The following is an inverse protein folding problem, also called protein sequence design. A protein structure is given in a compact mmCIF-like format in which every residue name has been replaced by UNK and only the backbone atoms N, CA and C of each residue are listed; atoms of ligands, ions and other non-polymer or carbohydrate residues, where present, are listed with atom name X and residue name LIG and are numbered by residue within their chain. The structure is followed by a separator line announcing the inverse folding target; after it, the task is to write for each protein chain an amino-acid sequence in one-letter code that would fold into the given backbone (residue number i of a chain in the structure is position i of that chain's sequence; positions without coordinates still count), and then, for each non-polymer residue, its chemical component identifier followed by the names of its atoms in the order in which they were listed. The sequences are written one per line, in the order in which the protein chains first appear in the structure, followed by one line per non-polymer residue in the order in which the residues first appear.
data_IF_731561710811
#
_entry.id   IF_731561710811
#
_cell.length_a   1.000
_cell.length_b   1.000
_cell.length_c   1.000
_cell.angle_alpha   90.00
_cell.angle_beta   90.00
_cell.angle_gamma   90.00
#
_symmetry.space_group_name_H-M   'P 1'
#
loop_
_entity.id
_entity.type
_entity.pdbx_description
1 polymer ?
#
# COMPACT_ATOMS: atom_id res chain seq x y z
N UNK A 1 -5.11 13.84 -12.88
CA UNK A 1 -6.23 14.12 -13.17
C UNK A 1 -7.41 13.56 -12.68
N UNK A 2 -8.97 13.94 -11.91
CA UNK A 2 -9.77 13.15 -11.09
C UNK A 2 -10.64 13.47 -12.09
N UNK A 3 -11.61 11.51 -12.46
CA UNK A 3 -12.15 11.64 -12.98
C UNK A 3 -13.50 11.29 -12.20
N UNK A 4 -14.62 11.05 -12.38
CA UNK A 4 -15.94 10.92 -11.31
C UNK A 4 -16.51 9.67 -12.14
N UNK A 5 -16.57 8.66 -12.04
CA UNK A 5 -16.96 7.45 -13.06
C UNK A 5 -18.63 7.68 -12.77
N UNK A 6 -19.60 7.47 -11.55
CA UNK A 6 -20.77 7.21 -11.28
C UNK A 6 -20.63 8.07 -9.87
N UNK A 7 -22.06 8.29 -9.88
CA UNK A 7 -23.04 8.86 -8.90
C UNK A 7 -24.44 8.26 -8.50
N UNK A 8 -24.38 6.95 -7.63
CA UNK A 8 -25.28 6.30 -7.09
C UNK A 8 -26.63 7.23 -5.96
N UNK A 9 -27.32 6.81 -6.23
CA UNK A 9 -28.54 7.52 -5.68
C UNK A 9 -27.85 7.43 -3.75
N UNK A 10 -28.25 9.12 -3.32
CA UNK A 10 -27.50 9.36 -1.96
C UNK A 10 -27.59 8.17 -0.59
N UNK A 11 -29.16 7.12 -0.77
CA UNK A 11 -29.61 6.53 0.10
C UNK A 11 -28.46 4.93 0.28
N UNK A 12 -27.78 4.92 -0.98
CA UNK A 12 -26.78 4.18 -1.02
C UNK A 12 -25.55 4.02 -0.48
N UNK A 13 -25.15 5.01 -0.17
CA UNK A 13 -24.02 5.81 0.40
C UNK A 13 -23.39 4.66 2.12
N UNK A 14 -24.69 4.94 3.14
CA UNK A 14 -23.95 4.06 4.00
C UNK A 14 -24.34 2.23 4.31
N UNK A 15 -24.65 1.94 3.05
CA UNK A 15 -24.55 0.38 2.67
C UNK A 15 -23.41 -0.24 2.04
N UNK A 16 -22.91 1.23 1.15
CA UNK A 16 -21.38 0.77 0.48
C UNK A 16 -20.51 0.88 1.34
N UNK A 17 -20.61 1.75 2.54
CA UNK A 17 -19.51 2.11 3.18
C UNK A 17 -19.71 0.71 3.87
N UNK A 18 -20.06 0.68 4.59
CA UNK A 18 -20.60 -0.54 5.49
C UNK A 18 -20.02 -2.22 5.03
N UNK A 19 -20.08 -2.47 3.61
CA UNK A 19 -20.02 -3.09 2.69
C UNK A 19 -18.18 -3.28 3.05
N UNK A 20 -17.62 -1.82 2.30
CA UNK A 20 -16.20 -1.73 2.09
C UNK A 20 -15.39 -1.81 3.62
N UNK A 21 -16.66 -1.69 4.69
CA UNK A 21 -15.41 -1.44 5.77
C UNK A 21 -15.53 -2.82 6.53
N UNK A 22 -16.36 -4.45 5.99
CA UNK A 22 -16.63 -5.27 6.63
C UNK A 22 -15.36 -6.18 5.79
N UNK A 23 -15.26 -5.94 4.42
CA UNK A 23 -14.37 -6.03 3.90
C UNK A 23 -13.01 -6.21 4.10
N UNK A 24 -13.15 -4.94 4.74
CA UNK A 24 -11.60 -4.53 5.43
C UNK A 24 -11.19 -4.68 6.76
N UNK A 25 -11.92 -5.44 7.05
CA UNK A 25 -11.85 -5.51 8.98
C UNK A 25 -12.28 -4.49 9.52
N UNK A 26 -13.01 -3.59 9.47
CA UNK A 26 -13.07 -2.25 9.88
C UNK A 26 -14.65 -2.58 10.76
N UNK A 27 -14.34 -1.51 11.78
CA UNK A 27 -15.46 -0.98 12.50
C UNK A 27 -16.80 -0.32 12.03
N UNK A 28 -17.51 -0.83 11.53
CA UNK A 28 -18.73 -0.15 10.79
C UNK A 28 -19.45 0.69 12.11
N UNK A 29 -19.53 0.77 13.17
CA UNK A 29 -19.81 2.03 14.05
C UNK A 29 -18.90 2.81 14.58
N UNK A 30 -17.46 2.54 14.19
CA UNK A 30 -16.54 3.77 15.41
C UNK A 30 -16.66 4.75 13.95
N UNK A 31 -16.29 5.95 14.50
CA UNK A 31 -16.45 7.05 14.06
C UNK A 31 -15.02 8.06 13.90
N UNK A 32 -13.93 6.82 14.62
CA UNK A 32 -12.54 7.61 14.48
C UNK A 32 -12.00 7.35 12.58
N UNK A 33 -10.43 7.79 12.44
CA UNK A 33 -10.15 7.51 11.11
C UNK A 33 -9.83 5.49 11.24
N UNK A 34 -9.95 4.91 10.26
CA UNK A 34 -9.83 3.74 10.40
C UNK A 34 -9.12 3.14 8.99
N UNK A 35 -7.60 2.34 9.07
CA UNK A 35 -6.81 1.99 7.68
C UNK A 35 -6.99 0.21 7.86
N UNK A 36 -7.66 -0.23 6.91
CA UNK A 36 -7.80 -1.42 6.60
C UNK A 36 -7.36 -2.31 5.31
N UNK A 37 -6.93 -3.40 5.07
CA UNK A 37 -6.70 -4.24 3.98
C UNK A 37 -7.58 -4.81 3.17
N UNK A 38 -7.76 -5.13 2.10
CA UNK A 38 -8.43 -6.20 1.09
C UNK A 38 -7.64 -6.98 0.31
N UNK A 39 -7.24 -7.83 0.90
CA UNK A 39 -6.81 -8.82 -0.02
C UNK A 39 -7.41 -9.71 -1.24
N UNK A 40 -7.22 -9.36 -2.74
CA UNK A 40 -8.46 -9.53 -3.82
C UNK A 40 -7.45 -10.50 -4.34
N UNK A 41 -8.40 -11.27 -5.09
CA UNK A 41 -7.45 -11.86 -6.37
C UNK A 41 -8.37 -11.88 -7.53
N UNK A 42 -7.84 -11.53 -8.40
CA UNK A 42 -8.50 -10.87 -9.78
C UNK A 42 -7.90 -11.42 -10.87
N UNK A 43 -8.11 -12.07 -11.83
CA UNK A 43 -7.76 -12.14 -13.14
C UNK A 43 -6.43 -12.79 -13.10
N UNK A 44 -6.27 -13.77 -11.94
CA UNK A 44 -5.26 -14.59 -11.51
C UNK A 44 -3.90 -13.70 -10.80
N UNK A 45 -3.99 -12.14 -10.55
CA UNK A 45 -3.31 -11.17 -10.16
C UNK A 45 -4.17 -11.14 -8.23
N UNK A 46 -2.69 -10.61 -7.79
CA UNK A 46 -2.97 -10.52 -6.30
C UNK A 46 -2.72 -8.82 -6.15
N UNK A 47 -3.90 -8.35 -5.69
CA UNK A 47 -4.11 -6.97 -5.86
C UNK A 47 -4.42 -6.97 -3.66
N UNK A 48 -3.42 -5.98 -3.42
CA UNK A 48 -3.56 -5.72 -2.28
C UNK A 48 -4.59 -4.00 -2.18
N UNK A 49 -5.71 -4.20 -1.72
CA UNK A 49 -6.46 -2.92 -1.59
C UNK A 49 -6.48 -2.55 -0.29
N UNK A 50 -5.38 -0.89 -0.26
CA UNK A 50 -5.68 -0.22 1.61
C UNK A 50 -6.81 0.61 1.36
N UNK A 51 -7.65 0.52 2.45
CA UNK A 51 -8.60 1.41 2.42
C UNK A 51 -8.80 2.17 3.61
N UNK A 52 -8.83 3.25 3.40
CA UNK A 52 -8.86 4.70 4.31
C UNK A 52 -10.57 5.25 4.52
N UNK A 53 -10.73 5.22 5.80
CA UNK A 53 -11.87 5.22 6.65
C UNK A 53 -11.67 6.36 7.00
N UNK A 54 -12.43 7.65 6.90
CA UNK A 54 -12.65 8.54 7.65
C UNK A 54 -13.99 9.41 7.58
N UNK A 55 -14.21 10.06 8.88
CA UNK A 55 -15.10 10.77 9.58
C UNK A 55 -15.52 12.16 9.35
N UNK A 56 -16.24 12.95 8.78
CA UNK A 56 -16.67 13.87 9.17
C UNK A 56 -18.14 14.86 8.37
N UNK A 57 -18.38 15.44 7.37
CA UNK A 57 -19.79 15.50 7.16
C UNK A 57 -20.30 14.38 6.14
N UNK A 58 -20.44 13.74 6.84
CA UNK A 58 -20.33 11.93 6.17
C UNK A 58 -19.34 10.94 6.41
N UNK A 59 -19.22 9.96 6.15
CA UNK A 59 -18.16 9.19 6.14
C UNK A 59 -17.89 8.78 4.73
N UNK A 60 -16.19 9.01 4.17
CA UNK A 60 -15.54 8.93 3.21
C UNK A 60 -14.81 7.98 3.36
N UNK A 61 -14.65 6.98 1.98
CA UNK A 61 -13.71 5.78 1.86
C UNK A 61 -13.13 6.14 0.67
N UNK A 62 -11.42 5.49 0.83
CA UNK A 62 -10.77 5.70 -0.27
C UNK A 62 -9.78 4.57 -0.16
N UNK A 63 -10.10 4.30 -1.44
CA UNK A 63 -9.29 3.03 -1.73
C UNK A 63 -8.14 3.01 -2.60
N UNK A 64 -6.82 2.20 -1.93
CA UNK A 64 -5.63 2.76 -2.87
C UNK A 64 -5.13 1.26 -3.61
N UNK A 65 -5.16 0.93 -4.90
CA UNK A 65 -4.79 -0.05 -5.13
C UNK A 65 -3.45 -0.43 -5.41
N UNK A 66 -2.95 -1.51 -5.22
CA UNK A 66 -1.25 -1.86 -5.25
C UNK A 66 -1.46 -3.50 -5.94
N UNK A 67 -0.69 -3.67 -6.62
CA UNK A 67 -0.20 -4.69 -7.27
C UNK A 67 0.81 -5.16 -6.62
N UNK A 68 1.06 -6.22 -6.34
CA UNK A 68 2.07 -7.13 -5.58
C UNK A 68 2.78 -7.70 -6.31
N UNK A 69 2.61 -7.72 -7.63
CA UNK A 69 3.65 -8.46 -8.50
C UNK A 69 4.63 -6.78 -8.68
N UNK A 70 3.96 -5.70 -8.76
CA UNK A 70 4.79 -4.21 -9.44
C UNK A 70 6.02 -4.71 -8.56
N UNK A 71 6.00 -5.05 -7.40
CA UNK A 71 7.16 -4.94 -5.82
C UNK A 71 8.36 -6.19 -6.29
N UNK A 72 8.20 -7.03 -7.81
CA UNK A 72 9.76 -7.62 -8.02
C UNK A 72 10.62 -6.65 -9.25
N UNK A 73 11.10 -5.47 -7.95
CA UNK A 73 11.86 -4.81 -8.59
C UNK A 73 13.36 -5.30 -8.52
N UNK A 74 14.36 -5.40 -9.43
CA UNK A 74 15.70 -5.21 -9.30
C UNK A 74 16.49 -4.48 -8.94
N UNK A 75 17.25 -4.46 -7.85
CA UNK A 75 18.27 -4.02 -7.00
C UNK A 75 18.80 -2.42 -8.38
N UNK A 76 19.07 -2.85 -8.96
CA UNK A 76 19.45 -2.27 -10.40
C UNK A 76 18.43 -0.93 -10.84
N UNK A 77 17.32 -1.70 -10.56
CA UNK A 77 16.70 -0.46 -11.05
C UNK A 77 15.77 0.80 -10.24
N UNK A 78 16.22 0.18 -8.60
CA UNK A 78 15.59 1.31 -7.92
C UNK A 78 16.51 2.58 -8.19
N UNK A 79 17.49 3.03 -9.52
CA UNK A 79 18.17 4.40 -9.78
C UNK A 79 19.21 4.52 -8.57
N UNK A 80 19.61 3.56 -8.23
CA UNK A 80 20.95 3.63 -7.30
C UNK A 80 22.33 4.12 -8.88
N UNK A 81 22.79 5.04 -8.21
CA UNK A 81 24.27 5.28 -9.37
C UNK A 81 25.23 4.23 -8.77
N UNK A 82 25.61 3.67 -9.70
CA UNK A 82 26.78 2.52 -9.58
C UNK A 82 27.88 2.51 -8.52
N UNK A 83 27.85 3.82 -7.70
CA UNK A 83 28.88 3.44 -6.88
C UNK A 83 28.38 2.89 -5.34
N UNK A 84 27.31 4.00 -5.37
CA UNK A 84 25.93 3.63 -4.06
C UNK A 84 25.46 1.92 -4.42
N UNK A 85 25.21 1.49 -5.19
CA UNK A 85 25.35 -0.30 -5.69
C UNK A 85 26.30 -1.01 -5.28
N UNK A 86 27.45 -0.21 -5.72
CA UNK A 86 28.85 -0.91 -5.46
C UNK A 86 29.11 -1.36 -4.10
N UNK A 87 28.92 -0.06 -2.93
CA UNK A 87 28.59 0.13 -1.70
C UNK A 87 27.74 -0.76 -1.13
N UNK A 88 26.73 -0.52 -1.74
CA UNK A 88 25.59 -1.36 -1.05
C UNK A 88 25.60 -2.95 -0.81
N UNK A 89 26.41 -3.36 -2.46
CA UNK A 89 26.28 -4.95 -2.32
C UNK A 89 27.82 -5.01 -1.43
N UNK A 90 28.31 -4.34 -1.41
CA UNK A 90 29.45 -4.33 -0.14
C UNK A 90 28.74 -5.19 1.58
N UNK A 91 28.01 -4.54 1.73
CA UNK A 91 27.37 -4.26 3.08
C UNK A 91 26.77 -5.83 3.46
N UNK A 92 27.53 -6.26 4.67
CA UNK A 92 26.94 -7.41 5.44
C UNK A 92 25.34 -7.71 5.20
N UNK A 93 24.66 -8.46 4.92
CA UNK A 93 23.36 -8.45 5.33
C UNK A 93 22.80 -8.08 6.48
N UNK A 94 23.15 -8.27 7.55
CA UNK A 94 22.87 -8.21 8.76
C UNK A 94 23.09 -6.23 8.98
N UNK A 95 24.19 -6.06 8.48
CA UNK A 95 24.25 -4.48 9.09
C UNK A 95 23.32 -3.28 7.61
N UNK A 96 22.99 -3.68 6.90
CA UNK A 96 21.76 -3.61 5.65
C UNK A 96 20.26 -3.91 6.05
N UNK A 97 19.57 -4.43 7.03
CA UNK A 97 18.49 -4.42 7.74
C UNK A 97 18.38 -3.67 8.49
N UNK A 98 19.26 -3.37 9.54
CA UNK A 98 19.29 -2.15 11.10
C UNK A 98 19.94 -0.88 10.23
N UNK A 99 19.86 -0.63 8.95
CA UNK A 99 20.31 1.04 8.37
C UNK A 99 18.80 1.07 8.12
N UNK A 100 18.56 0.03 7.35
CA UNK A 100 16.72 0.69 6.75
C UNK A 100 15.75 1.18 7.92
N UNK A 101 15.64 0.59 9.25
CA UNK A 101 15.02 0.91 10.15
C UNK A 101 14.66 2.03 10.33
N UNK A 102 15.74 3.26 10.24
CA UNK A 102 15.90 4.96 10.55
C UNK A 102 15.38 5.37 9.34
N UNK A 103 15.08 5.06 8.29
CA UNK A 103 14.56 5.84 7.13
C UNK A 103 12.78 5.86 6.85
N UNK A 104 12.53 6.82 7.59
CA UNK A 104 10.91 7.70 7.56
C UNK A 104 9.61 6.51 6.49
N UNK A 105 8.87 5.81 7.22
CA UNK A 105 8.15 5.00 5.95
C UNK A 105 7.66 6.19 4.35
N UNK A 106 7.24 4.99 3.30
CA UNK A 106 7.23 6.00 2.16
C UNK A 106 8.27 6.23 1.17
N UNK A 107 9.28 6.09 1.59
CA UNK A 107 11.20 6.58 0.54
C UNK A 107 11.28 5.54 0.25
N UNK A 108 10.38 4.21 -0.27
CA UNK A 108 11.08 2.73 -0.67
C UNK A 108 11.91 1.50 0.00
N UNK A 109 11.97 1.43 1.75
CA UNK A 109 12.32 0.53 2.03
C UNK A 109 12.49 -0.75 1.97
N UNK A 110 11.15 -0.82 1.87
CA UNK A 110 10.50 -2.31 1.24
C UNK A 110 10.91 -2.53 0.32
N UNK A 111 10.66 -1.69 -0.69
CA UNK A 111 10.87 -2.24 -2.02
C UNK A 111 12.93 -2.70 -2.21
N UNK A 112 13.16 -1.93 -1.54
CA UNK A 112 15.09 -1.56 -1.45
C UNK A 112 15.23 -3.03 -1.11
N UNK A 113 14.77 -3.20 0.00
CA UNK A 113 14.86 -4.86 0.91
C UNK A 113 14.56 -5.29 0.20
N UNK A 114 12.85 -6.04 -0.32
CA UNK A 114 12.75 -6.95 -1.38
C UNK A 114 13.79 -7.40 -2.45
N UNK A 115 14.21 -6.35 -3.08
CA UNK A 115 14.91 -6.35 -4.09
C UNK A 115 16.23 -7.07 -3.69
N UNK A 116 16.63 -7.10 -2.78
CA UNK A 116 17.73 -6.83 -1.79
C UNK A 116 18.03 -8.89 -2.02
N UNK A 117 16.52 -9.34 -1.30
CA UNK A 117 16.77 -10.42 -0.83
C UNK A 117 16.64 -11.09 -2.13
N UNK A 118 15.27 -10.80 -2.64
CA UNK A 118 15.67 -11.19 -4.56
C UNK A 118 16.46 -11.64 -5.64
N UNK A 119 17.62 -11.64 -5.24
CA UNK A 119 18.77 -11.48 -5.51
C UNK A 119 20.35 -12.40 -4.87
#
# INVERSE_FOLDING_TARGET
MLREVVQPRRALAPLLVSRIKVMAKLESRKTDTQDGRIPLRIGGREIDLRCHSTHGNGERVVLRFLDKEAGRLELQKLGMDATTLRGYRGLSPNHTVSSWSRVRQDRGKTTTLYASLAN
#
